data_IF_062490175551
#
_entry.id   IF_062490175551
#
_cell.length_a   1.000
_cell.length_b   1.000
_cell.length_c   1.000
_cell.angle_alpha   90.00
_cell.angle_beta   90.00
_cell.angle_gamma   90.00
#
_symmetry.space_group_name_H-M   'P 1'
#
loop_
_entity.id
_entity.type
_entity.pdbx_description
1 polymer ?
#
# COMPACT_ATOMS: atom_id res chain seq x y z
N UNK A 1 5.31 0.75 51.08
CA UNK A 1 5.72 1.28 49.94
C UNK A 1 5.05 0.63 48.39
N UNK A 2 3.53 1.91 48.37
CA UNK A 2 2.58 1.65 47.46
C UNK A 2 2.78 2.20 46.45
N UNK A 3 4.04 2.41 46.07
CA UNK A 3 4.31 3.06 44.60
C UNK A 3 5.03 1.81 43.66
N UNK A 4 5.25 0.81 44.08
CA UNK A 4 5.56 -0.10 43.03
C UNK A 4 4.46 -0.98 42.66
N UNK A 5 3.45 -1.39 43.34
CA UNK A 5 2.41 -1.80 42.48
C UNK A 5 1.66 -0.52 41.21
N UNK A 6 1.80 0.74 41.91
CA UNK A 6 1.36 1.39 40.69
C UNK A 6 2.12 1.85 39.69
N UNK A 7 3.34 1.39 39.87
CA UNK A 7 4.61 1.61 38.43
C UNK A 7 4.25 0.63 37.48
N UNK A 8 3.54 -0.87 38.40
CA UNK A 8 3.55 -2.41 37.81
C UNK A 8 1.89 -2.15 37.05
N UNK A 9 1.19 -1.41 37.80
CA UNK A 9 -0.21 -1.02 37.18
C UNK A 9 -0.27 -0.04 36.15
N UNK A 10 0.55 1.20 36.07
CA UNK A 10 0.88 1.78 34.69
C UNK A 10 1.62 1.46 33.59
N UNK A 11 2.63 0.27 34.18
CA UNK A 11 3.54 -0.23 33.12
C UNK A 11 2.92 -1.50 32.17
N UNK A 12 1.55 -2.18 32.78
CA UNK A 12 0.55 -3.35 32.10
C UNK A 12 -0.40 -2.42 30.97
N UNK A 13 -0.49 -1.00 31.13
CA UNK A 13 -1.09 -0.73 30.09
C UNK A 13 -0.71 0.24 29.07
N UNK A 14 0.62 -0.04 28.85
CA UNK A 14 1.23 0.40 27.89
C UNK A 14 1.61 -0.65 26.47
N UNK A 15 1.58 -1.61 27.42
CA UNK A 15 2.30 -3.14 26.16
C UNK A 15 1.05 -3.56 24.98
N UNK A 16 0.60 -2.63 24.31
CA UNK A 16 0.53 -2.87 23.04
C UNK A 16 -0.14 -2.20 22.14
N UNK A 17 0.85 -0.82 21.62
CA UNK A 17 0.14 0.00 20.35
C UNK A 17 0.89 -0.68 19.20
N UNK A 18 -0.33 -1.09 18.42
CA UNK A 18 0.03 -1.89 17.07
C UNK A 18 0.07 -0.88 15.78
N UNK A 19 0.71 -0.62 15.30
CA UNK A 19 0.77 0.35 14.15
C UNK A 19 0.21 -0.04 13.21
N UNK A 20 -0.64 0.27 12.60
CA UNK A 20 -1.02 -0.04 10.99
C UNK A 20 -0.45 -0.38 10.04
N UNK A 21 -0.61 -1.19 9.02
CA UNK A 21 0.50 -1.31 8.03
C UNK A 21 0.20 0.18 7.06
N UNK A 22 1.51 0.16 6.50
CA UNK A 22 1.80 1.39 5.82
C UNK A 22 2.30 1.14 4.45
N UNK A 23 1.77 1.50 3.33
CA UNK A 23 1.45 1.48 1.60
C UNK A 23 2.36 1.80 1.19
N UNK A 24 3.99 1.68 0.71
CA UNK A 24 5.19 2.98 0.26
C UNK A 24 5.01 2.88 -1.32
N UNK A 25 5.89 3.53 -1.89
CA UNK A 25 5.97 3.84 -2.88
C UNK A 25 6.89 4.76 -3.64
N UNK A 26 7.35 4.60 -4.79
CA UNK A 26 8.02 5.53 -5.18
C UNK A 26 7.41 7.25 -4.93
N UNK A 27 8.44 8.07 -4.66
CA UNK A 27 7.62 9.48 -4.07
C UNK A 27 7.21 10.69 -5.35
N UNK A 28 8.75 10.06 -6.79
CA UNK A 28 8.26 10.62 -8.68
C UNK A 28 8.96 9.65 -8.93
N UNK A 29 8.36 9.40 -9.99
CA UNK A 29 9.21 9.13 -11.58
C UNK A 29 9.55 9.56 -12.52
N UNK A 30 10.02 9.97 -13.57
CA UNK A 30 9.75 10.16 -15.04
C UNK A 30 10.56 9.57 -15.83
N UNK A 31 10.67 8.93 -17.06
CA UNK A 31 11.30 8.46 -18.00
C UNK A 31 10.88 8.88 -19.74
N UNK A 32 11.78 8.63 -20.36
CA UNK A 32 11.35 9.18 -21.82
C UNK A 32 10.24 8.43 -22.53
N UNK A 33 9.32 9.13 -23.54
CA UNK A 33 8.28 8.89 -24.31
C UNK A 33 8.66 8.00 -24.78
N UNK A 34 7.89 7.14 -24.60
CA UNK A 34 7.71 5.33 -25.31
C UNK A 34 8.50 4.49 -24.46
N UNK A 35 8.99 4.94 -23.28
CA UNK A 35 9.76 3.91 -22.24
C UNK A 35 8.87 3.76 -21.86
N UNK A 36 8.87 1.86 -20.73
CA UNK A 36 8.06 1.28 -20.03
C UNK A 36 8.25 2.12 -18.17
N UNK A 37 7.59 2.57 -17.39
CA UNK A 37 7.76 3.13 -16.22
C UNK A 37 7.34 1.55 -15.50
N UNK A 38 8.12 1.25 -14.15
CA UNK A 38 7.80 0.16 -13.33
C UNK A 38 7.44 1.20 -11.80
N UNK A 39 6.28 1.23 -11.39
CA UNK A 39 6.11 1.43 -10.26
C UNK A 39 6.22 0.24 -9.00
N UNK A 40 6.71 0.41 -8.04
CA UNK A 40 6.34 -0.26 -7.42
C UNK A 40 5.81 -0.10 -5.81
N UNK A 41 5.17 -1.10 -5.51
CA UNK A 41 4.15 -1.06 -4.11
C UNK A 41 4.64 -1.83 -3.26
N UNK A 42 5.23 -1.34 -1.58
CA UNK A 42 5.39 -2.59 -0.65
C UNK A 42 4.63 -1.95 0.58
N UNK A 43 3.86 -3.00 1.52
CA UNK A 43 3.55 -2.66 2.88
C UNK A 43 4.57 -3.00 3.96
N UNK A 44 4.37 -2.23 5.27
CA UNK A 44 5.56 -2.20 5.99
C UNK A 44 5.59 -3.28 6.70
N UNK A 45 7.03 -3.76 7.14
CA UNK A 45 7.16 -4.94 7.78
C UNK A 45 6.15 -5.51 8.58
N UNK A 46 5.85 -6.83 8.98
CA UNK A 46 4.75 -7.50 9.33
C UNK A 46 3.53 -8.54 8.78
N UNK A 47 3.45 -8.10 7.29
CA UNK A 47 1.95 -8.01 6.88
C UNK A 47 2.67 -8.05 5.12
N UNK A 48 2.01 -9.38 4.76
CA UNK A 48 2.60 -9.67 3.27
C UNK A 48 1.60 -8.70 2.33
N UNK A 49 2.06 -7.62 1.57
CA UNK A 49 0.93 -7.51 0.40
C UNK A 49 -0.07 -8.44 -0.12
N UNK A 50 0.88 -9.67 -0.65
CA UNK A 50 0.66 -10.54 -1.06
C UNK A 50 -1.17 -11.37 -0.68
N UNK A 51 -1.05 -11.19 1.24
CA UNK A 51 -2.73 -11.58 1.80
C UNK A 51 -3.45 -10.30 1.07
N UNK A 52 -3.45 -9.36 0.14
CA UNK A 52 -4.48 -8.36 0.14
C UNK A 52 -4.89 -8.19 -1.33
N UNK A 53 -5.97 -8.63 -1.56
CA UNK A 53 -6.50 -7.62 -2.74
C UNK A 53 -5.96 -5.90 -3.15
N UNK A 54 -5.06 -5.82 -4.06
CA UNK A 54 -4.40 -5.19 -4.71
C UNK A 54 -5.03 -4.07 -5.81
N UNK A 55 -5.18 -3.09 -5.46
CA UNK A 55 -6.12 -1.98 -6.27
C UNK A 55 -5.03 -0.90 -6.79
N UNK A 56 -4.76 -0.36 -8.22
CA UNK A 56 -4.24 0.76 -8.73
C UNK A 56 -5.22 1.85 -9.17
N UNK A 57 -4.92 2.87 -8.81
CA UNK A 57 -5.68 4.01 -9.31
C UNK A 57 -4.72 5.15 -9.49
N UNK A 58 -5.08 5.75 -10.93
CA UNK A 58 -4.40 6.75 -11.65
C UNK A 58 -5.48 8.04 -11.09
N UNK A 59 -4.47 9.36 -10.86
CA UNK A 59 -5.37 10.33 -10.67
C UNK A 59 -4.31 11.36 -11.85
N UNK A 60 -5.27 11.95 -12.86
CA UNK A 60 -4.73 13.59 -13.28
C UNK A 60 -5.12 14.63 -12.63
N UNK A 61 -4.04 15.74 -12.51
CA UNK A 61 -4.85 16.68 -12.06
C UNK A 61 -6.23 17.55 -12.76
N UNK A 62 -6.79 18.02 -11.99
CA UNK A 62 -8.55 17.90 -12.25
C UNK A 62 -9.07 16.94 -12.46
N UNK A 63 -9.03 15.65 -12.41
CA UNK A 63 -9.88 14.61 -13.07
C UNK A 63 -10.27 13.86 -11.79
N UNK A 64 -11.25 13.28 -11.30
CA UNK A 64 -11.37 12.03 -10.33
C UNK A 64 -10.50 10.88 -10.66
N UNK A 65 -10.18 10.15 -9.39
CA UNK A 65 -9.60 8.85 -9.62
C UNK A 65 -10.32 7.79 -10.59
N UNK A 66 -9.47 7.36 -11.13
CA UNK A 66 -9.68 6.53 -12.26
C UNK A 66 -8.74 4.97 -11.74
N UNK A 67 -9.89 4.20 -11.83
CA UNK A 67 -9.07 2.69 -11.75
C UNK A 67 -8.46 1.87 -12.82
N UNK A 68 -7.22 1.43 -12.32
CA UNK A 68 -6.17 0.97 -13.79
C UNK A 68 -6.19 -0.45 -13.54
N UNK A 69 -5.88 -1.14 -12.43
CA UNK A 69 -5.62 -2.58 -11.96
C UNK A 69 -6.16 -2.89 -10.70
N UNK A 70 -6.30 -4.29 -10.39
CA UNK A 70 -7.21 -4.96 -9.58
C UNK A 70 -6.21 -6.29 -9.72
N UNK A 71 -5.32 -6.58 -8.55
CA UNK A 71 -5.00 -7.97 -8.25
C UNK A 71 -5.33 -8.89 -7.28
N UNK A 72 -6.23 -10.00 -7.68
CA UNK A 72 -6.59 -11.05 -6.02
C UNK A 72 -6.35 -11.90 -6.50
N UNK A 73 -6.71 -12.92 -7.27
CA UNK A 73 -6.09 -14.51 -7.86
C UNK A 73 -5.01 -14.33 -9.43
N UNK A 74 -5.81 -13.18 -10.00
CA UNK A 74 -5.40 -12.45 -11.26
C UNK A 74 -5.79 -11.35 -11.70
N UNK A 75 -4.46 -10.71 -12.11
CA UNK A 75 -4.93 -9.20 -12.90
C UNK A 75 -6.50 -9.18 -13.82
N UNK A 76 -6.86 -7.86 -13.32
CA UNK A 76 -7.98 -7.41 -14.01
C UNK A 76 -7.68 -5.67 -14.44
N UNK A 77 -8.03 -5.77 -15.21
CA UNK A 77 -7.94 -3.68 -16.15
C UNK A 77 -9.63 -3.63 -15.69
N UNK A 78 -9.60 -2.03 -15.61
CA UNK A 78 -10.38 -0.85 -15.53
C UNK A 78 -11.21 -0.85 -16.67
N UNK A 79 -12.28 -0.67 -17.17
CA UNK A 79 -12.70 -0.20 -17.91
C UNK A 79 -12.28 0.38 -18.74
N UNK A 80 -12.06 0.56 -20.44
CA UNK A 80 -11.10 1.61 -21.67
C UNK A 80 -9.80 1.67 -21.20
N UNK A 81 -9.27 1.01 -20.01
CA UNK A 81 -7.81 1.19 -19.51
C UNK A 81 -7.08 0.05 -20.99
N UNK A 82 -5.91 0.85 -21.39
CA UNK A 82 -4.78 0.53 -22.23
C UNK A 82 -4.34 -0.89 -22.10
N UNK A 83 -4.05 -1.14 -23.14
CA UNK A 83 -3.28 -2.73 -22.55
C UNK A 83 -1.67 -3.01 -22.28
N UNK A 84 -1.51 -1.61 -22.61
CA UNK A 84 -0.04 -1.09 -22.18
C UNK A 84 0.12 -1.16 -20.18
N UNK A 85 -1.02 -1.24 -19.45
CA UNK A 85 -0.73 -0.94 -18.47
C UNK A 85 -1.24 -2.59 -18.05
N UNK A 86 -0.01 -3.05 -17.18
CA UNK A 86 0.11 -4.31 -16.64
C UNK A 86 0.82 -4.11 -15.39
N UNK A 87 0.60 -5.38 -14.33
CA UNK A 87 1.28 -5.22 -12.94
C UNK A 87 1.23 -6.70 -12.52
N UNK A 88 1.87 -7.21 -11.48
CA UNK A 88 2.12 -8.15 -11.05
C UNK A 88 1.78 -8.23 -9.35
N UNK A 89 2.01 -9.64 -9.02
CA UNK A 89 1.97 -9.18 -7.02
C UNK A 89 3.37 -10.33 -7.16
N UNK A 90 4.44 -9.72 -6.32
CA UNK A 90 5.11 -10.26 -6.25
C UNK A 90 5.43 -10.10 -4.69
#
# INVERSE_FOLDING_TARGET
MLWAPLIILLGTWCTASSAQPVLTQPPSMATSPGQTVKISCSMSSGVTVQSYPQTWQQQTPGSPPRHLLSYYSSMSRGSGVPDRFSGSKE
#
